data_IF_505834210241
#
_entry.id   IF_505834210241
#
_cell.length_a   1.000
_cell.length_b   1.000
_cell.length_c   1.000
_cell.angle_alpha   90.00
_cell.angle_beta   90.00
_cell.angle_gamma   90.00
#
_symmetry.space_group_name_H-M   'P 1'
#
loop_
_entity.id
_entity.type
_entity.pdbx_description
1 polymer ?
#
# COMPACT_ATOMS: atom_id res chain seq x y z
N UNK A 1 -15.98 -28.56 9.17
CA UNK A 1 -15.55 -29.49 8.37
C UNK A 1 -15.22 -28.78 7.14
N UNK A 2 -14.56 -27.82 7.30
CA UNK A 2 -14.09 -26.87 6.08
C UNK A 2 -13.15 -25.84 5.74
N UNK A 3 -12.10 -26.83 6.44
CA UNK A 3 -10.49 -26.33 6.60
C UNK A 3 -9.90 -26.87 5.66
N UNK A 4 -10.14 -28.05 4.35
CA UNK A 4 -9.28 -28.76 3.70
C UNK A 4 -9.74 -28.70 2.41
N UNK A 5 -9.08 -27.55 0.99
CA UNK A 5 -9.99 -27.43 -0.56
C UNK A 5 -8.91 -26.66 -0.51
N UNK A 6 -7.62 -26.60 -0.35
CA UNK A 6 -6.76 -25.69 -0.97
C UNK A 6 -5.00 -25.75 -1.31
N UNK A 7 -4.91 -26.83 -2.00
CA UNK A 7 -3.76 -27.34 -2.26
C UNK A 7 -3.14 -25.89 -2.99
N UNK A 8 -1.71 -25.77 -2.79
CA UNK A 8 -0.80 -24.76 -3.30
C UNK A 8 -0.59 -24.94 -4.79
N UNK A 9 -1.23 -24.56 -5.69
CA UNK A 9 -0.80 -24.92 -7.07
C UNK A 9 -0.28 -23.41 -7.75
N UNK A 10 1.33 -23.62 -8.01
CA UNK A 10 1.84 -23.22 -8.56
C UNK A 10 2.39 -22.36 -9.22
N UNK A 11 3.25 -21.07 -9.86
CA UNK A 11 3.81 -20.57 -10.77
C UNK A 11 5.57 -21.05 -10.68
N UNK A 12 6.37 -21.72 -11.42
CA UNK A 12 7.41 -22.14 -11.84
C UNK A 12 8.21 -20.98 -11.29
N UNK A 13 9.11 -20.53 -10.54
CA UNK A 13 9.89 -19.66 -10.26
C UNK A 13 11.54 -19.93 -11.18
N UNK A 14 11.67 -19.83 -12.08
CA UNK A 14 13.05 -20.69 -12.85
C UNK A 14 13.86 -20.24 -12.17
N UNK A 15 14.98 -21.00 -11.05
CA UNK A 15 15.87 -20.92 -10.30
C UNK A 15 17.16 -20.01 -11.04
N UNK A 16 17.57 -18.55 -10.06
CA UNK A 16 18.27 -17.98 -10.36
C UNK A 16 19.42 -17.86 -9.92
N UNK A 17 20.37 -18.67 -9.40
CA UNK A 17 21.36 -19.09 -8.54
C UNK A 17 22.25 -17.38 -9.69
N UNK A 18 22.42 -16.82 -8.61
CA UNK A 18 23.89 -15.81 -9.00
C UNK A 18 23.74 -14.63 -8.05
N UNK A 19 23.99 -14.09 -7.50
CA UNK A 19 24.88 -12.94 -6.88
C UNK A 19 25.72 -13.33 -5.79
N UNK A 20 26.98 -13.76 -6.46
CA UNK A 20 28.05 -13.86 -5.32
C UNK A 20 28.14 -12.30 -4.52
N UNK A 21 28.20 -12.84 -2.72
CA UNK A 21 28.73 -11.85 -1.84
C UNK A 21 30.00 -11.74 -1.83
N UNK A 22 30.02 -10.19 -2.54
CA UNK A 22 31.50 -9.71 -2.19
C UNK A 22 31.39 -9.74 -1.15
N UNK A 23 32.22 -10.28 -0.10
CA UNK A 23 32.72 -9.90 1.30
C UNK A 23 33.31 -8.37 1.04
N UNK A 24 32.90 -7.76 1.37
CA UNK A 24 33.18 -6.39 2.03
C UNK A 24 33.07 -5.87 3.43
N UNK A 25 34.13 -5.16 4.06
CA UNK A 25 34.56 -4.62 5.44
C UNK A 25 32.72 -4.01 5.54
N UNK A 26 32.50 -3.58 6.56
CA UNK A 26 31.52 -2.72 6.73
C UNK A 26 31.58 -1.00 6.54
N UNK A 27 31.47 -0.64 5.16
CA UNK A 27 32.22 0.32 4.87
C UNK A 27 31.50 1.84 5.56
N UNK A 28 32.16 2.53 6.40
CA UNK A 28 32.07 4.05 6.81
C UNK A 28 31.87 4.45 5.89
N UNK A 29 30.45 4.66 5.57
CA UNK A 29 30.18 5.82 4.19
C UNK A 29 30.64 7.68 4.38
N UNK A 30 31.30 8.25 3.87
CA UNK A 30 31.29 9.80 3.55
C UNK A 30 30.01 10.10 3.77
N UNK A 31 30.54 11.58 5.01
CA UNK A 31 29.68 12.28 5.63
C UNK A 31 29.03 13.30 4.58
N UNK A 32 29.09 13.37 3.10
CA UNK A 32 28.42 14.27 2.37
C UNK A 32 27.74 13.38 1.55
N UNK A 33 27.26 12.06 1.19
CA UNK A 33 26.69 11.68 0.98
C UNK A 33 25.19 11.46 1.36
N UNK A 34 24.17 12.24 0.89
CA UNK A 34 22.75 11.42 1.08
C UNK A 34 22.76 9.93 1.94
N UNK A 35 22.17 9.00 3.03
CA UNK A 35 22.03 8.02 3.15
C UNK A 35 20.68 7.25 3.63
N UNK A 36 20.17 6.38 3.43
CA UNK A 36 18.70 5.94 3.44
C UNK A 36 17.72 6.93 4.06
N UNK A 37 17.54 7.10 4.83
CA UNK A 37 15.68 8.52 5.60
C UNK A 37 16.72 9.82 4.59
N UNK A 38 18.23 10.23 5.00
CA UNK A 38 18.55 11.02 4.52
C UNK A 38 18.14 12.15 3.06
N UNK A 39 17.42 10.31 2.16
CA UNK A 39 16.95 10.98 0.62
C UNK A 39 15.64 11.44 0.99
N UNK A 40 14.83 11.84 1.70
CA UNK A 40 14.10 11.58 1.54
C UNK A 40 13.79 13.59 1.93
N UNK A 41 13.11 13.88 1.22
CA UNK A 41 13.14 15.69 0.83
C UNK A 41 12.80 16.13 2.28
N UNK A 42 12.19 15.83 3.08
CA UNK A 42 11.50 16.29 4.56
C UNK A 42 12.17 16.15 5.40
N UNK A 43 13.27 15.44 5.38
CA UNK A 43 13.88 14.89 6.20
C UNK A 43 14.80 16.15 7.45
N UNK A 44 14.62 15.70 8.33
CA UNK A 44 15.12 16.41 9.82
C UNK A 44 15.27 15.50 10.64
N UNK A 45 17.13 15.66 10.74
CA UNK A 45 17.40 14.84 11.97
C UNK A 45 16.98 14.81 13.11
N UNK A 46 16.53 15.91 13.48
CA UNK A 46 16.21 16.15 14.91
C UNK A 46 14.79 15.23 15.46
N UNK A 47 14.10 14.83 14.15
CA UNK A 47 12.76 14.60 13.92
C UNK A 47 12.30 13.16 14.21
N UNK A 48 13.65 12.54 14.26
CA UNK A 48 14.09 10.94 13.78
C UNK A 48 14.53 10.84 15.43
N UNK A 49 14.28 9.37 16.04
CA UNK A 49 15.06 8.85 16.95
C UNK A 49 15.90 8.36 16.53
N UNK A 50 17.53 8.64 17.00
CA UNK A 50 18.41 7.72 16.52
C UNK A 50 18.92 6.22 17.35
N UNK A 51 17.78 5.09 16.30
CA UNK A 51 17.87 3.74 16.69
C UNK A 51 19.07 3.38 16.48
N UNK A 52 19.86 2.63 17.62
CA UNK A 52 21.41 1.99 18.09
C UNK A 52 20.69 0.42 17.72
N UNK A 53 21.51 -0.05 17.08
CA UNK A 53 21.32 -2.15 17.08
C UNK A 53 22.01 -2.39 17.94
N UNK A 54 21.28 -3.38 18.70
CA UNK A 54 21.76 -3.44 19.56
C UNK A 54 21.47 -2.81 21.14
N UNK A 55 20.39 -1.49 21.25
CA UNK A 55 19.76 -0.97 22.07
C UNK A 55 18.57 -1.33 22.88
N UNK A 56 18.80 -1.33 23.81
CA UNK A 56 16.85 -2.52 24.29
C UNK A 56 15.62 -1.17 24.73
N UNK A 57 14.72 -1.19 23.69
CA UNK A 57 13.36 -0.12 23.25
C UNK A 57 12.61 -0.53 24.86
N UNK A 58 12.01 0.00 25.51
CA UNK A 58 10.97 -0.03 27.03
C UNK A 58 11.40 -1.73 27.45
N UNK A 59 12.89 -1.30 27.78
CA UNK A 59 13.48 -2.21 28.78
C UNK A 59 12.66 -4.01 28.32
N UNK A 60 12.39 -4.25 26.75
CA UNK A 60 12.04 -5.54 26.67
C UNK A 60 12.11 -6.00 24.96
N UNK A 61 12.44 -4.89 24.10
CA UNK A 61 12.70 -5.12 22.90
C UNK A 61 14.35 -4.93 22.78
N UNK A 62 15.03 -6.14 22.27
CA UNK A 62 16.29 -5.70 21.71
C UNK A 62 16.77 -5.46 20.23
N UNK A 63 17.19 -4.23 19.60
CA UNK A 63 16.85 -3.59 18.23
C UNK A 63 18.70 -4.58 17.89
N UNK A 64 17.26 -5.45 16.42
CA UNK A 64 18.36 -6.80 16.12
C UNK A 64 18.78 -5.97 14.24
N UNK A 65 18.01 -5.21 13.70
CA UNK A 65 18.71 -4.26 12.84
C UNK A 65 17.49 -3.83 11.88
N UNK A 66 17.47 -2.95 11.26
CA UNK A 66 16.83 -2.07 10.80
C UNK A 66 15.89 -2.64 9.13
N UNK A 67 15.00 -2.49 9.29
CA UNK A 67 13.95 -3.84 8.18
C UNK A 67 13.60 -2.22 7.43
N UNK A 68 13.51 -0.95 7.61
CA UNK A 68 12.88 0.14 6.73
C UNK A 68 12.75 1.24 7.08
N UNK A 69 12.37 2.33 6.25
CA UNK A 69 12.14 3.72 7.07
C UNK A 69 11.13 4.25 5.61
N UNK A 70 10.04 5.05 6.52
CA UNK A 70 9.31 6.12 5.80
C UNK A 70 9.47 7.87 6.22
N UNK A 71 8.16 8.56 5.49
CA UNK A 71 8.57 9.99 5.60
C UNK A 71 8.80 10.23 6.97
N UNK A 72 8.39 9.64 7.82
CA UNK A 72 7.80 9.88 9.21
C UNK A 72 7.78 8.98 10.42
N UNK A 73 8.74 7.68 10.04
CA UNK A 73 8.83 6.61 10.88
C UNK A 73 10.17 5.91 10.47
N UNK A 74 11.06 5.17 11.42
CA UNK A 74 11.62 3.76 10.86
C UNK A 74 11.17 2.91 11.76
N UNK A 75 11.76 1.59 11.08
CA UNK A 75 11.04 0.73 11.39
C UNK A 75 12.05 -0.88 11.11
N UNK A 76 12.13 -1.14 12.46
CA UNK A 76 12.98 -2.40 13.18
C UNK A 76 12.74 -3.56 14.09
N UNK A 77 13.56 -4.51 12.80
CA UNK A 77 13.41 -5.40 13.67
C UNK A 77 13.77 -6.00 14.72
N UNK A 78 13.07 -6.07 16.22
CA UNK A 78 13.40 -6.12 17.72
C UNK A 78 13.46 -7.92 18.00
N UNK A 79 14.37 -8.32 18.38
CA UNK A 79 13.73 -9.35 19.89
C UNK A 79 13.03 -9.14 20.94
N UNK A 80 11.96 -9.95 21.32
CA UNK A 80 11.13 -9.78 22.67
C UNK A 80 12.15 -10.45 23.64
N UNK A 81 12.01 -9.87 24.55
CA UNK A 81 13.06 -10.48 25.73
C UNK A 81 11.81 -11.13 26.54
N UNK A 82 11.01 -10.70 26.85
CA UNK A 82 10.10 -11.43 27.53
C UNK A 82 9.66 -13.03 27.57
N UNK A 83 9.75 -12.95 26.41
CA UNK A 83 9.36 -14.58 25.50
C UNK A 83 10.47 -15.64 25.61
N UNK A 84 11.69 -14.91 25.84
CA UNK A 84 12.87 -16.17 26.80
C UNK A 84 12.66 -16.26 27.81
N UNK A 85 11.26 -15.89 28.87
CA UNK A 85 11.36 -16.59 29.95
C UNK A 85 10.53 -17.65 29.65
N UNK A 86 9.18 -17.88 28.67
CA UNK A 86 8.41 -18.71 28.51
C UNK A 86 8.82 -19.68 26.97
N UNK A 87 8.94 -21.01 27.65
CA UNK A 87 9.64 -22.18 26.87
C UNK A 87 8.59 -22.30 25.80
N UNK A 88 7.65 -21.56 25.06
CA UNK A 88 6.96 -22.30 24.74
C UNK A 88 6.03 -20.81 23.84
N UNK A 89 6.42 -19.64 23.47
CA UNK A 89 6.12 -18.41 22.91
C UNK A 89 6.21 -18.31 21.27
N UNK A 90 5.06 -18.71 20.66
CA UNK A 90 5.63 -18.76 19.23
C UNK A 90 5.63 -17.34 18.58
N UNK A 91 6.28 -15.98 19.09
CA UNK A 91 6.48 -15.11 18.34
C UNK A 91 7.63 -14.57 19.14
N UNK A 92 9.53 -14.70 18.84
CA UNK A 92 10.60 -14.50 19.66
C UNK A 92 10.84 -12.96 18.84
N UNK A 93 10.44 -12.60 17.99
CA UNK A 93 10.57 -11.27 16.98
C UNK A 93 9.72 -10.47 16.65
N UNK A 94 9.36 -9.02 16.78
CA UNK A 94 8.39 -8.22 16.28
C UNK A 94 9.06 -7.19 15.55
N UNK A 95 8.28 -6.21 14.61
CA UNK A 95 8.57 -5.20 13.79
C UNK A 95 8.49 -3.80 14.71
N UNK A 96 8.80 -3.07 15.06
CA UNK A 96 8.82 -1.62 15.28
C UNK A 96 9.00 -0.79 14.53
N UNK A 97 8.29 0.22 14.26
CA UNK A 97 7.95 1.37 13.76
C UNK A 97 8.00 2.36 14.95
N UNK A 98 9.13 3.13 14.80
CA UNK A 98 8.91 4.29 15.76
C UNK A 98 8.93 5.30 14.82
N UNK A 99 8.16 6.09 15.73
CA UNK A 99 7.36 7.24 14.69
C UNK A 99 8.11 8.91 14.78
N UNK A 100 8.05 9.29 14.13
CA UNK A 100 9.17 10.97 14.49
C UNK A 100 8.32 12.14 15.77
N UNK A 101 8.83 12.37 16.32
CA UNK A 101 8.32 13.37 17.38
C UNK A 101 7.65 14.89 17.22
N UNK A 102 7.89 14.81 15.51
CA UNK A 102 7.41 16.03 14.64
C UNK A 102 5.61 15.63 14.12
N UNK A 103 5.26 14.87 14.09
CA UNK A 103 3.77 14.72 14.04
C UNK A 103 2.81 15.46 15.04
N UNK A 104 2.22 15.89 14.43
CA UNK A 104 0.92 16.83 14.58
C UNK A 104 -0.17 15.83 15.61
N UNK A 105 -0.77 16.33 16.51
CA UNK A 105 -1.66 15.59 17.35
C UNK A 105 -2.30 14.62 16.71
N UNK A 106 -3.17 15.32 15.61
CA UNK A 106 -3.62 14.85 14.44
C UNK A 106 -2.94 13.81 13.74
N UNK A 107 -1.76 13.31 13.95
CA UNK A 107 -1.27 12.66 12.90
C UNK A 107 -0.71 11.21 13.88
N UNK A 108 -0.44 11.99 15.53
CA UNK A 108 -0.14 10.74 16.37
C UNK A 108 -1.30 9.90 16.96
N UNK A 109 -2.34 10.28 16.99
CA UNK A 109 -3.71 10.24 16.93
C UNK A 109 -4.73 9.57 15.73
N UNK A 110 -3.79 9.75 14.43
CA UNK A 110 -4.28 8.78 13.12
C UNK A 110 -4.18 7.57 13.59
N UNK A 111 -3.00 6.54 13.07
CA UNK A 111 -2.59 5.29 12.99
C UNK A 111 -2.98 4.37 14.01
N UNK A 112 -2.41 5.24 15.80
CA UNK A 112 -2.84 4.48 16.48
C UNK A 112 -4.09 4.28 17.21
N UNK A 113 -5.51 5.79 16.45
CA UNK A 113 -6.89 5.85 16.77
C UNK A 113 -7.40 4.65 16.18
N UNK A 114 -6.51 4.36 14.84
CA UNK A 114 -7.33 3.12 13.91
C UNK A 114 -7.10 1.93 15.09
N UNK A 115 -6.12 1.61 15.55
CA UNK A 115 -5.58 0.56 16.10
C UNK A 115 -6.40 0.51 17.45
N UNK A 116 -6.72 1.30 18.05
CA UNK A 116 -7.35 1.23 18.57
C UNK A 116 -8.94 1.23 18.68
N UNK A 117 -9.57 1.62 17.58
CA UNK A 117 -10.94 1.55 17.18
C UNK A 117 -10.93 -0.43 16.84
N UNK A 118 -10.14 -0.76 15.80
CA UNK A 118 -10.45 -1.86 15.66
C UNK A 118 -10.40 -2.89 16.76
N UNK A 119 -9.44 -2.70 18.12
CA UNK A 119 -9.62 -3.28 18.92
C UNK A 119 -10.52 -3.37 20.18
N UNK A 120 -11.26 -2.37 19.86
CA UNK A 120 -12.56 -2.66 20.91
C UNK A 120 -14.15 -3.19 19.53
N UNK A 121 -13.49 -3.24 18.63
CA UNK A 121 -14.56 -4.30 17.33
C UNK A 121 -14.35 -5.68 18.40
N UNK A 122 -15.59 -6.37 18.77
CA UNK A 122 -15.67 -8.08 19.13
C UNK A 122 -16.04 -8.42 17.65
N UNK A 123 -15.65 -8.51 17.02
CA UNK A 123 -15.47 -8.96 15.33
C UNK A 123 -14.74 -10.80 15.25
N UNK A 124 -15.52 -11.21 14.74
CA UNK A 124 -15.06 -12.44 14.02
C UNK A 124 -14.89 -12.78 12.70
N UNK A 125 -14.96 -11.61 11.95
CA UNK A 125 -14.69 -11.26 10.94
C UNK A 125 -13.56 -12.06 9.97
N UNK A 126 -13.35 -12.71 9.10
CA UNK A 126 -12.06 -13.74 8.34
C UNK A 126 -11.07 -12.94 8.16
N UNK A 127 -12.02 -11.66 7.18
CA UNK A 127 -11.10 -10.40 7.09
C UNK A 127 -10.11 -9.85 8.28
N UNK A 128 -9.90 -9.66 8.92
CA UNK A 128 -9.51 -9.23 10.46
C UNK A 128 -8.06 -9.62 10.25
N UNK A 129 -7.54 -10.85 9.48
CA UNK A 129 -6.20 -11.23 9.93
C UNK A 129 -5.27 -10.91 8.71
N UNK A 130 -6.53 -10.29 7.76
CA UNK A 130 -5.66 -9.72 6.57
C UNK A 130 -5.32 -8.33 6.56
N UNK A 131 -5.62 -7.77 7.82
CA UNK A 131 -5.07 -6.23 8.22
C UNK A 131 -3.80 -6.74 9.11
N UNK A 132 -2.84 -5.96 8.83
CA UNK A 132 -1.49 -6.02 9.89
C UNK A 132 -2.48 -5.53 11.11
N UNK A 133 -2.17 -6.59 12.47
CA UNK A 133 -2.36 -6.29 13.86
C UNK A 133 -1.73 -5.38 14.54
N UNK A 134 -1.86 -5.00 15.55
CA UNK A 134 -0.60 -4.30 16.52
C UNK A 134 -0.79 -5.31 17.93
N UNK A 135 0.43 -5.60 18.48
CA UNK A 135 0.61 -6.16 19.06
C UNK A 135 0.66 -5.38 20.60
N UNK A 136 1.48 -4.33 20.56
CA UNK A 136 1.94 -3.30 21.90
C UNK A 136 2.19 -2.18 20.85
N UNK A 137 1.91 -1.37 22.35
CA UNK A 137 2.56 0.40 21.90
C UNK A 137 2.75 1.18 23.48
N UNK A 138 4.18 2.10 22.91
CA UNK A 138 4.50 2.79 23.84
C UNK A 138 5.52 4.02 23.22
N UNK A 139 5.92 4.92 24.07
CA UNK A 139 6.69 5.88 24.10
C UNK A 139 8.15 5.74 24.47
N UNK A 140 9.02 6.13 23.72
CA UNK A 140 10.41 6.33 24.45
C UNK A 140 11.00 7.54 24.14
N UNK A 141 11.63 8.22 25.37
CA UNK A 141 12.30 9.63 25.31
C UNK A 141 13.83 9.81 24.38
N UNK A 142 13.37 10.50 23.34
CA UNK A 142 15.08 10.67 22.53
C UNK A 142 15.40 12.53 22.98
N UNK A 143 16.76 12.49 21.85
CA UNK A 143 17.55 13.30 22.69
C UNK A 143 16.52 14.89 22.31
N UNK A 144 15.68 14.63 21.58
CA UNK A 144 15.06 15.91 20.79
C UNK A 144 13.28 15.91 21.25
N UNK A 145 12.64 14.83 21.92
CA UNK A 145 11.86 15.16 22.38
C UNK A 145 11.01 13.20 22.32
N UNK A 146 9.89 13.08 22.75
CA UNK A 146 9.13 12.05 22.77
C UNK A 146 8.87 11.30 21.38
N UNK A 147 9.04 9.78 21.41
CA UNK A 147 8.51 8.81 19.89
C UNK A 147 7.40 8.06 20.57
N UNK A 148 6.02 7.99 19.60
CA UNK A 148 5.82 7.06 19.71
C UNK A 148 6.28 5.48 18.73
N UNK A 149 6.29 4.71 19.57
CA UNK A 149 6.66 2.99 19.22
C UNK A 149 5.03 2.32 19.19
N UNK A 150 5.03 1.48 17.74
CA UNK A 150 3.72 0.70 16.88
C UNK A 150 5.20 -0.69 17.05
N UNK A 151 3.77 -1.63 17.74
CA UNK A 151 4.72 -2.56 17.87
C UNK A 151 3.64 -4.36 17.12
N UNK A 152 4.51 -4.58 15.80
CA UNK A 152 3.51 -5.14 14.60
C UNK A 152 4.33 -6.53 14.87
N UNK A 153 3.76 -7.03 14.24
CA UNK A 153 3.74 -8.78 13.62
C UNK A 153 5.37 -8.69 12.28
N UNK A 154 6.14 -9.19 12.30
CA UNK A 154 7.47 -8.47 11.83
C UNK A 154 6.53 -9.29 9.70
N UNK A 155 7.02 -9.12 8.87
CA UNK A 155 6.46 -8.29 7.84
C UNK A 155 7.61 -9.28 6.77
N UNK A 156 7.76 -9.64 5.63
CA UNK A 156 7.98 -10.40 4.06
C UNK A 156 8.22 -9.26 3.38
N UNK A 157 8.47 -9.36 1.99
CA UNK A 157 8.35 -8.49 0.75
C UNK A 157 7.28 -8.06 0.87
N UNK A 158 7.12 -6.59 0.50
CA UNK A 158 5.81 -5.69 -0.15
C UNK A 158 6.03 -6.70 -1.32
N UNK A 159 4.32 -6.36 -1.70
CA UNK A 159 4.24 -6.77 -3.52
C UNK A 159 4.35 -6.14 -4.50
N UNK A 160 5.44 -5.08 -4.11
CA UNK A 160 6.31 -4.06 -4.74
C UNK A 160 7.48 -4.57 -4.84
N UNK A 161 7.97 -5.27 -4.39
CA UNK A 161 9.07 -6.08 -3.93
C UNK A 161 9.33 -7.20 -4.47
N UNK A 162 8.22 -7.68 -4.28
CA UNK A 162 8.30 -9.31 -5.22
C UNK A 162 7.91 -9.26 -6.37
N UNK A 163 6.98 -8.45 -7.16
CA UNK A 163 7.26 -7.82 -8.49
C UNK A 163 8.07 -7.83 -8.93
N UNK A 164 9.25 -7.26 -8.40
CA UNK A 164 10.57 -6.63 -8.80
C UNK A 164 11.78 -7.68 -9.07
N UNK A 165 11.33 -9.24 -8.27
CA UNK A 165 11.64 -10.62 -8.31
C UNK A 165 11.62 -10.72 -9.88
N UNK A 166 10.35 -10.32 -10.10
CA UNK A 166 9.86 -11.12 -12.20
C UNK A 166 10.74 -10.10 -12.86
N UNK A 167 11.03 -11.10 -13.38
CA UNK A 167 11.01 -10.17 -15.01
C UNK A 167 10.57 -9.32 -15.62
N UNK A 168 9.55 -10.08 -15.59
CA UNK A 168 8.53 -9.77 -16.05
C UNK A 168 7.74 -7.83 -14.92
N UNK A 169 8.65 -7.82 -14.29
CA UNK A 169 7.69 -6.62 -13.28
C UNK A 169 6.77 -6.50 -12.73
N UNK A 170 5.94 -7.42 -12.55
CA UNK A 170 4.84 -8.07 -12.14
C UNK A 170 4.03 -9.78 -11.41
N UNK A 171 3.25 -9.45 -11.46
CA UNK A 171 2.36 -10.78 -10.62
C UNK A 171 1.87 -11.58 -11.14
N UNK A 172 2.08 -12.77 -11.16
CA UNK A 172 1.20 -13.99 -12.12
C UNK A 172 -0.23 -13.67 -11.96
N UNK A 173 -0.86 -14.21 -12.43
CA UNK A 173 -2.23 -14.32 -12.56
C UNK A 173 -2.69 -15.43 -11.42
N UNK A 174 -2.43 -16.63 -10.64
CA UNK A 174 -2.47 -17.11 -9.56
C UNK A 174 -2.32 -16.14 -8.49
N UNK A 175 -1.21 -15.65 -8.53
CA UNK A 175 -0.65 -14.71 -7.08
C UNK A 175 -1.35 -13.07 -6.88
N UNK A 176 -2.23 -12.97 -8.46
CA UNK A 176 -2.76 -11.88 -8.57
C UNK A 176 -4.10 -11.95 -8.04
N UNK A 177 -4.88 -12.82 -8.24
CA UNK A 177 -5.82 -13.47 -7.42
C UNK A 177 -5.90 -13.94 -6.02
N UNK A 178 -4.94 -14.76 -5.75
CA UNK A 178 -4.76 -15.11 -3.97
C UNK A 178 -4.67 -13.74 -3.52
N UNK A 179 -3.92 -12.30 -3.96
CA UNK A 179 -3.98 -11.34 -3.50
C UNK A 179 -5.12 -10.14 -2.96
N UNK A 180 -6.06 -11.08 -4.14
CA UNK A 180 -7.35 -9.90 -4.42
C UNK A 180 -8.43 -10.28 -3.40
N UNK A 181 -8.15 -11.51 -3.23
CA UNK A 181 -9.15 -12.72 -2.28
C UNK A 181 -8.70 -12.28 -1.13
N UNK A 182 -7.07 -12.27 -0.70
CA UNK A 182 -6.97 -12.06 0.42
C UNK A 182 -7.39 -10.42 1.23
N UNK A 183 -6.97 -9.42 -0.14
CA UNK A 183 -7.02 -7.88 0.73
C UNK A 183 -9.01 -7.47 0.55
N UNK A 184 -9.59 -7.81 -0.76
CA UNK A 184 -11.26 -7.94 -0.03
C UNK A 184 -11.18 -8.49 0.87
N UNK A 185 -11.21 -9.65 1.38
CA UNK A 185 -11.28 -10.23 3.07
C UNK A 185 -11.37 -9.00 4.22
N UNK A 186 -9.86 -8.32 3.61
CA UNK A 186 -9.29 -7.61 4.82
C UNK A 186 -10.43 -5.89 4.75
N UNK A 187 -10.47 -5.23 3.58
CA UNK A 187 -11.44 -4.42 2.60
C UNK A 187 -12.40 -4.98 3.08
N UNK A 188 -13.51 -6.13 3.25
CA UNK A 188 -14.61 -6.09 3.85
C UNK A 188 -15.33 -6.06 4.85
N UNK A 189 -13.67 -6.27 5.98
CA UNK A 189 -13.76 -6.60 7.49
C UNK A 189 -13.68 -4.40 7.81
N UNK A 190 -12.96 -3.92 6.78
CA UNK A 190 -12.89 -2.80 6.96
C UNK A 190 -13.98 -1.82 7.11
N UNK A 191 -14.49 -2.01 6.12
CA UNK A 191 -15.34 -0.96 5.63
C UNK A 191 -16.78 -1.53 5.97
N UNK A 192 -17.18 -2.79 6.33
CA UNK A 192 -18.37 -3.02 6.61
C UNK A 192 -18.55 -3.02 8.39
N UNK A 193 -17.53 -3.25 8.80
CA UNK A 193 -17.80 -3.98 10.28
C UNK A 193 -16.97 -2.96 11.09
N UNK A 194 -15.81 -2.64 10.75
CA UNK A 194 -14.82 -1.06 11.23
C UNK A 194 -15.15 -0.06 11.00
N UNK A 195 -16.03 0.42 9.84
CA UNK A 195 -16.23 1.74 9.79
C UNK A 195 -14.57 2.27 9.21
N UNK A 196 -13.74 1.77 8.55
CA UNK A 196 -12.74 2.35 8.42
C UNK A 196 -12.28 2.20 6.94
N UNK A 197 -11.60 3.70 6.38
CA UNK A 197 -11.12 3.75 4.94
C UNK A 197 -9.73 4.06 4.83
N UNK A 198 -9.27 3.24 4.33
CA UNK A 198 -7.91 2.93 4.45
C UNK A 198 -7.03 4.01 3.05
N UNK A 199 -7.70 4.46 2.37
CA UNK A 199 -6.98 5.53 1.76
C UNK A 199 -5.47 5.66 0.76
N UNK A 200 -4.49 4.61 1.13
CA UNK A 200 -3.42 4.05 0.51
C UNK A 200 -3.37 2.89 0.19
N UNK A 201 -3.87 2.27 -0.51
CA UNK A 201 -4.44 0.97 -1.38
C UNK A 201 -3.06 0.97 -2.10
N UNK A 202 -2.18 0.44 -2.08
CA UNK A 202 -0.71 0.13 -3.02
C UNK A 202 0.41 -1.07 -2.71
N UNK A 203 0.86 -1.12 -4.12
CA UNK A 203 1.73 -2.83 -3.74
C UNK A 203 3.08 -2.63 -2.94
N UNK A 204 3.13 -1.21 -2.41
CA UNK A 204 3.97 -1.24 -1.10
C UNK A 204 3.45 -1.46 0.38
N UNK A 205 2.18 -1.41 0.27
CA UNK A 205 1.52 -1.09 1.90
C UNK A 205 0.41 -2.53 1.40
N UNK A 206 1.11 -3.58 0.87
CA UNK A 206 0.52 -4.83 0.92
C UNK A 206 1.50 -5.86 1.11
N UNK A 207 1.98 -6.62 2.16
CA UNK A 207 3.81 -7.24 2.53
C UNK A 207 2.97 -8.78 2.70
N UNK A 208 3.30 -9.41 2.57
CA UNK A 208 3.55 -10.82 2.71
C UNK A 208 3.75 -11.25 4.43
N UNK A 209 2.93 -11.94 5.04
CA UNK A 209 3.21 -12.42 5.97
C UNK A 209 4.77 -13.40 6.37
N UNK A 210 4.88 -13.87 7.27
CA UNK A 210 6.29 -14.29 7.75
C UNK A 210 5.56 -15.98 7.87
N UNK A 211 5.47 -17.43 7.10
CA UNK A 211 5.89 -18.50 7.53
C UNK A 211 6.75 -19.08 7.73
N UNK A 212 8.19 -18.81 7.29
CA UNK A 212 9.24 -19.48 7.42
C UNK A 212 9.51 -18.42 8.30
N UNK A 213 9.44 -19.35 9.95
CA UNK A 213 10.45 -17.95 10.83
C UNK A 213 11.54 -18.22 11.06
N UNK A 214 12.49 -19.15 10.32
CA UNK A 214 13.81 -18.71 10.59
C UNK A 214 14.30 -17.87 9.99
N UNK A 215 13.92 -17.23 8.90
CA UNK A 215 14.32 -16.22 8.35
C UNK A 215 14.51 -15.27 8.95
N UNK A 216 13.70 -14.76 10.44
CA UNK A 216 13.83 -13.95 11.20
C UNK A 216 15.27 -14.44 11.81
N UNK A 217 15.42 -15.39 12.58
CA UNK A 217 16.71 -15.82 13.04
C UNK A 217 17.94 -15.65 12.37
N UNK A 218 18.00 -16.54 10.91
CA UNK A 218 18.74 -16.03 9.81
C UNK A 218 19.47 -14.34 9.80
N UNK A 219 18.27 -13.50 9.70
CA UNK A 219 18.56 -12.26 10.25
C UNK A 219 19.25 -11.77 10.76
N UNK A 220 18.99 -12.17 11.92
CA UNK A 220 20.25 -11.15 13.03
C UNK A 220 21.23 -12.25 13.15
N UNK A 221 21.08 -13.76 12.94
CA UNK A 221 22.95 -14.32 12.74
C UNK A 221 23.63 -13.49 11.35
N UNK A 222 23.15 -13.18 10.08
CA UNK A 222 23.79 -12.24 9.39
C UNK A 222 23.79 -10.95 10.10
N UNK A 223 22.96 -10.13 10.62
CA UNK A 223 23.54 -8.56 11.33
C UNK A 223 24.98 -8.95 12.20
N UNK A 224 24.45 -9.93 13.29
CA UNK A 224 25.53 -10.56 14.07
C UNK A 224 27.17 -10.91 13.04
N UNK A 225 26.93 -11.63 11.84
CA UNK A 225 28.25 -12.05 11.23
C UNK A 225 28.84 -10.59 10.60
N UNK A 226 27.63 -10.20 9.93
CA UNK A 226 28.34 -9.13 8.72
C UNK A 226 27.83 -7.78 9.27
N UNK A 227 27.87 -6.94 10.11
CA UNK A 227 27.08 -5.78 10.28
C UNK A 227 26.36 -5.18 9.22
N UNK A 228 25.76 -4.43 9.06
CA UNK A 228 24.96 -3.48 8.39
C UNK A 228 25.73 -2.02 7.73
N UNK A 229 25.76 -2.04 6.74
CA UNK A 229 26.52 -1.15 6.24
C UNK A 229 26.05 0.34 7.03
N UNK A 230 26.97 1.54 7.27
CA UNK A 230 26.16 2.50 8.52
C UNK A 230 26.85 3.94 8.17
N UNK A 231 26.20 5.26 8.50
CA UNK A 231 26.54 6.21 8.32
C UNK A 231 26.56 6.58 9.49
N UNK A 232 27.77 7.22 10.08
CA UNK A 232 28.02 7.72 11.44
C UNK A 232 28.11 9.47 11.58
N UNK A 233 27.07 9.88 11.54
CA UNK A 233 26.94 11.44 11.64
C UNK A 233 27.91 12.17 13.05
N UNK A 234 27.10 11.58 14.38
CA UNK A 234 27.85 11.72 15.44
C UNK A 234 27.83 10.97 16.45
N UNK A 235 28.17 11.08 17.67
CA UNK A 235 28.11 10.31 18.99
C UNK A 235 26.66 10.04 19.29
N UNK A 236 25.92 11.09 19.01
CA UNK A 236 24.29 10.06 19.20
C UNK A 236 23.73 9.52 18.20
N UNK A 237 23.77 9.94 16.34
CA UNK A 237 23.05 9.33 15.62
C UNK A 237 24.05 8.52 14.69
N UNK A 238 24.13 6.96 14.47
CA UNK A 238 24.06 6.54 13.36
C UNK A 238 22.49 6.25 12.66
N UNK A 239 22.84 6.21 10.76
CA UNK A 239 21.85 5.82 10.01
C UNK A 239 22.69 4.29 9.53
N UNK A 240 21.66 3.46 9.71
CA UNK A 240 22.19 2.47 9.28
C UNK A 240 21.72 1.68 8.25
N UNK A 241 22.37 1.45 7.04
CA UNK A 241 21.41 0.27 5.68
C UNK A 241 20.25 -0.87 6.48
N UNK A 242 19.19 -0.30 5.42
CA UNK A 242 18.16 -1.84 5.74
C UNK A 242 18.48 -2.37 5.00
N UNK A 243 18.24 -3.59 5.90
CA UNK A 243 18.49 -5.02 5.51
C UNK A 243 17.47 -5.84 4.70
N UNK A 244 17.54 -6.75 3.90
CA UNK A 244 16.30 -7.45 3.55
C UNK A 244 16.23 -8.71 4.40
N UNK A 245 15.28 -9.21 4.54
CA UNK A 245 15.19 -11.02 5.31
C UNK A 245 15.34 -11.51 3.26
N UNK A 246 15.80 -12.98 3.92
CA UNK A 246 16.12 -13.67 2.85
C UNK A 246 14.85 -14.23 2.05
N UNK A 247 15.00 -15.19 0.95
CA UNK A 247 13.93 -15.80 0.78
C UNK A 247 13.45 -16.75 1.60
N UNK A 248 11.95 -17.46 1.36
CA UNK A 248 11.74 -18.49 2.13
C UNK A 248 12.24 -20.19 1.68
N UNK A 249 12.33 -20.66 2.79
CA UNK A 249 12.37 -21.79 2.50
C UNK A 249 11.07 -23.03 2.15
N UNK A 250 11.48 -23.82 0.80
CA UNK A 250 10.50 -24.46 0.73
C UNK A 250 9.02 -23.70 0.23
N UNK A 251 9.16 -22.56 -0.61
CA UNK A 251 8.36 -21.87 -0.82
C UNK A 251 7.13 -21.44 0.19
N UNK A 252 7.31 -21.22 0.95
CA UNK A 252 6.56 -20.88 2.59
C UNK A 252 6.84 -19.45 2.37
N UNK A 253 6.38 -18.52 1.41
CA UNK A 253 5.96 -17.07 1.03
C UNK A 253 4.73 -16.35 1.82
N UNK A 254 4.14 -17.09 2.94
CA UNK A 254 2.65 -16.17 3.71
C UNK A 254 1.74 -15.82 2.68
N UNK A 255 0.90 -15.01 3.37
CA UNK A 255 -0.19 -14.54 2.95
C UNK A 255 -0.27 -13.14 2.83
N UNK A 256 -0.49 -12.57 1.58
CA UNK A 256 -0.72 -10.83 1.24
C UNK A 256 -2.18 -10.12 2.89
N UNK A 257 -1.00 -9.06 2.93
CA UNK A 257 -1.88 -8.66 4.11
C UNK A 257 -1.70 -6.76 4.10
N UNK A 258 -2.82 -6.46 4.04
CA UNK A 258 -2.84 -4.84 4.13
C UNK A 258 -2.25 -4.48 5.36
N UNK A 259 -1.34 -3.45 5.24
CA UNK A 259 -0.41 -2.99 6.07
C UNK A 259 -0.42 -0.96 5.55
N UNK A 260 0.30 -0.25 7.03
CA UNK A 260 -0.01 0.71 7.11
C UNK A 260 -1.03 1.60 7.34
N UNK A 261 -1.62 1.72 8.20
CA UNK A 261 -3.12 2.25 8.49
C UNK A 261 -2.64 4.05 9.02
N UNK A 262 -1.30 4.62 8.43
CA UNK A 262 -1.15 5.93 8.84
C UNK A 262 -1.90 7.07 8.30
N UNK A 263 -2.68 6.51 7.05
CA UNK A 263 -3.82 7.28 6.08
C UNK A 263 -5.14 7.15 6.74
N UNK A 264 -5.41 5.95 7.21
CA UNK A 264 -6.76 5.50 7.53
C UNK A 264 -7.70 6.24 8.29
N UNK A 265 -8.90 6.61 7.55
CA UNK A 265 -10.34 6.89 8.40
C UNK A 265 -10.95 6.59 9.02
N UNK A 266 -11.81 6.65 10.33
CA UNK A 266 -12.57 6.24 10.66
C UNK A 266 -14.05 6.71 10.51
N UNK A 267 -15.66 6.47 9.79
CA UNK A 267 -16.52 7.18 9.38
C UNK A 267 -16.69 6.55 8.40
N UNK A 268 -18.10 6.93 7.53
CA UNK A 268 -18.70 6.73 5.90
C UNK A 268 -18.27 7.56 5.04
N UNK A 269 -17.90 9.07 5.83
CA UNK A 269 -17.99 10.14 4.79
C UNK A 269 -16.79 11.00 5.06
N UNK A 270 -16.16 11.53 4.24
CA UNK A 270 -14.66 12.34 4.24
C UNK A 270 -14.58 13.17 3.24
N UNK A 271 -13.67 14.38 3.37
CA UNK A 271 -13.76 15.13 2.56
C UNK A 271 -12.06 15.23 2.58
N UNK A 272 -11.55 16.07 2.02
CA UNK A 272 -10.16 16.36 1.17
C UNK A 272 -9.07 15.57 0.15
N UNK A 273 -7.88 15.75 -0.11
CA UNK A 273 -6.97 14.91 -1.07
C UNK A 273 -6.21 13.78 -0.18
N UNK A 274 -6.81 12.54 -0.58
CA UNK A 274 -6.08 11.74 0.22
C UNK A 274 -5.68 10.75 -1.38
N UNK A 275 -5.29 9.56 -1.23
CA UNK A 275 -4.38 8.55 -2.20
C UNK A 275 -3.16 9.15 -2.99
N UNK A 276 -2.36 8.05 -3.36
CA UNK A 276 -1.46 8.43 -4.12
C UNK A 276 -2.12 8.98 -5.56
N UNK A 277 -1.47 9.89 -5.94
CA UNK A 277 -2.22 10.61 -7.13
C UNK A 277 -2.17 9.69 -8.33
N UNK A 278 -1.37 8.89 -8.58
CA UNK A 278 -1.77 7.90 -9.67
C UNK A 278 -2.81 6.77 -9.45
N UNK A 279 -3.30 6.58 -8.23
CA UNK A 279 -4.40 5.94 -7.64
C UNK A 279 -5.76 6.59 -6.95
N UNK A 280 -5.74 7.73 -7.03
CA UNK A 280 -6.50 9.05 -6.78
C UNK A 280 -7.79 8.60 -7.66
N UNK A 281 -9.34 8.37 -6.61
CA UNK A 281 -10.64 8.62 -7.46
C UNK A 281 -11.20 9.47 -7.61
N UNK A 282 -11.77 10.00 -9.15
CA UNK A 282 -11.87 10.07 -9.73
C UNK A 282 -13.21 11.66 -9.11
N UNK A 283 -13.70 11.17 -7.81
CA UNK A 283 -14.86 11.83 -6.51
C UNK A 283 -13.40 12.64 -5.75
N UNK A 284 -12.08 12.00 -5.01
CA UNK A 284 -11.42 12.58 -4.61
C UNK A 284 -10.67 13.99 -5.62
N UNK A 285 -10.34 13.39 -7.14
CA UNK A 285 -10.02 14.41 -7.65
C UNK A 285 -10.79 15.52 -8.00
N UNK A 286 -12.30 15.73 -7.81
CA UNK A 286 -13.31 16.93 -8.10
C UNK A 286 -13.31 17.31 -6.42
N UNK A 287 -13.11 16.66 -5.57
CA UNK A 287 -13.08 17.47 -4.04
C UNK A 287 -14.68 17.26 -3.64
N UNK A 288 -15.09 16.26 -3.83
CA UNK A 288 -16.21 15.41 -3.63
C UNK A 288 -16.38 14.64 -2.27
N UNK A 289 -17.31 15.07 -1.37
CA UNK A 289 -17.02 13.67 -0.52
C UNK A 289 -16.69 12.42 -0.48
N UNK A 290 -16.09 11.41 -0.14
CA UNK A 290 -15.87 10.15 -0.01
C UNK A 290 -16.23 9.25 0.30
N UNK A 291 -16.38 8.37 0.35
CA UNK A 291 -16.36 6.90 1.23
C UNK A 291 -15.23 5.73 1.07
N UNK A 292 -15.75 4.61 1.21
CA UNK A 292 -15.20 3.36 1.05
C UNK A 292 -14.78 2.59 -0.13
N UNK A 293 -15.57 3.24 -0.97
CA UNK A 293 -15.36 3.14 -2.70
C UNK A 293 -14.25 3.56 -3.11
N UNK A 294 -13.58 4.41 -2.59
CA UNK A 294 -12.06 4.72 -2.89
C UNK A 294 -10.94 3.93 -3.00
N UNK A 295 -10.93 2.94 -1.47
CA UNK A 295 -10.02 2.00 -1.67
C UNK A 295 -10.32 1.03 -2.80
N UNK A 296 -11.76 0.85 -3.21
CA UNK A 296 -12.27 -0.11 -4.62
C UNK A 296 -11.42 0.07 -5.30
N UNK A 297 -11.17 1.41 -5.68
CA UNK A 297 -10.84 2.14 -6.75
C UNK A 297 -9.41 2.08 -6.75
N UNK A 298 -8.56 2.51 -5.80
CA UNK A 298 -7.29 2.27 -5.55
C UNK A 298 -6.56 1.05 -5.81
N UNK A 299 -7.18 -0.09 -5.36
CA UNK A 299 -7.91 -2.00 -5.79
C UNK A 299 -7.76 -1.99 -7.05
N UNK A 300 -8.53 -1.53 -7.87
CA UNK A 300 -9.14 -1.59 -9.42
C UNK A 300 -7.77 -1.64 -10.53
N UNK A 301 -7.40 -0.08 -10.05
CA UNK A 301 -6.12 0.91 -10.94
C UNK A 301 -5.21 -0.13 -10.63
N UNK A 302 -4.99 -0.71 -9.20
CA UNK A 302 -3.24 -1.71 -8.73
C UNK A 302 -3.27 -2.70 -9.82
N UNK A 303 -4.94 -3.16 -10.08
CA UNK A 303 -5.11 -4.78 -10.54
C UNK A 303 -4.67 -4.69 -11.98
N UNK A 304 -5.32 -3.50 -12.36
CA UNK A 304 -5.20 -2.78 -13.82
C UNK A 304 -4.03 -3.33 -14.36
N UNK A 305 -2.94 -2.41 -13.34
CA UNK A 305 -1.26 -1.49 -13.88
C UNK A 305 -0.90 -2.76 -13.66
N UNK A 306 -0.86 -4.02 -13.39
CA UNK A 306 -0.63 -5.05 -13.22
C UNK A 306 -0.35 -5.92 -13.93
N UNK A 307 -1.39 -5.91 -15.38
CA UNK A 307 -1.80 -6.20 -16.56
C UNK A 307 -1.22 -5.75 -17.49
N UNK A 308 -1.26 -3.83 -17.45
CA UNK A 308 -1.56 -3.32 -18.52
C UNK A 308 0.26 -2.96 -18.93
N UNK A 309 0.76 -2.96 -20.25
CA UNK A 309 1.62 -3.10 -20.90
C UNK A 309 2.86 -1.98 -21.14
N UNK A 310 1.99 -0.53 -20.38
CA UNK A 310 2.65 0.83 -20.57
C UNK A 310 2.62 1.07 -19.39
N UNK A 311 4.09 1.75 -18.62
CA UNK A 311 3.74 1.94 -17.56
C UNK A 311 4.31 3.59 -17.87
N UNK A 312 3.08 4.31 -18.42
CA UNK A 312 3.59 6.05 -18.09
C UNK A 312 3.27 6.30 -16.95
N UNK A 313 4.74 7.46 -16.84
CA UNK A 313 4.79 8.49 -15.56
C UNK A 313 3.16 9.02 -16.34
N UNK A 314 2.41 9.17 -15.30
CA UNK A 314 0.59 9.48 -15.35
C UNK A 314 1.24 11.16 -14.43
N UNK A 315 0.78 12.47 -15.37
CA UNK A 315 0.57 13.65 -14.79
C UNK A 315 -0.51 13.47 -14.23
N UNK A 316 -1.19 14.22 -13.47
CA UNK A 316 -2.61 14.54 -13.18
C UNK A 316 -4.08 14.85 -13.84
N UNK A 317 -3.70 15.92 -14.63
CA UNK A 317 -4.45 16.08 -15.58
C UNK A 317 -4.34 15.26 -17.08
N UNK A 318 -2.94 14.25 -16.85
CA UNK A 318 -3.08 13.18 -18.04
C UNK A 318 -4.07 12.08 -17.78
N UNK A 319 -4.18 12.06 -15.88
CA UNK A 319 -4.99 10.61 -15.43
C UNK A 319 -6.67 11.09 -15.82
N UNK A 320 -7.16 12.06 -15.75
CA UNK A 320 -8.87 12.41 -15.52
C UNK A 320 -9.02 12.16 -17.55
N UNK A 321 -7.86 12.44 -17.94
CA UNK A 321 -8.16 12.10 -19.58
C UNK A 321 -7.90 10.86 -20.19
N UNK A 322 -7.13 10.01 -18.92
CA UNK A 322 -7.07 8.29 -19.47
C UNK A 322 -8.21 7.66 -18.87
N UNK A 323 -9.05 8.21 -17.32
CA UNK A 323 -10.13 7.63 -17.26
C UNK A 323 -11.10 7.89 -18.55
N UNK A 324 -11.62 9.19 -18.74
CA UNK A 324 -12.51 9.10 -20.06
C UNK A 324 -11.90 7.73 -21.10
N UNK A 325 -11.00 7.70 -21.72
CA UNK A 325 -10.00 7.12 -22.16
C UNK A 325 -10.62 5.47 -21.96
N UNK A 326 -10.38 5.16 -20.81
CA UNK A 326 -11.02 3.95 -20.44
C UNK A 326 -12.29 3.90 -20.11
N UNK A 327 -13.11 4.52 -19.06
CA UNK A 327 -14.43 4.37 -18.86
C UNK A 327 -15.46 5.13 -20.22
N UNK A 328 -14.93 6.06 -20.76
CA UNK A 328 -15.95 7.20 -21.14
C UNK A 328 -16.06 8.27 -20.46
N UNK A 329 -16.37 9.06 -20.89
CA UNK A 329 -17.74 10.11 -20.34
C UNK A 329 -18.20 9.71 -19.15
N UNK A 330 -17.97 10.92 -17.85
CA UNK A 330 -18.64 10.28 -16.32
C UNK A 330 -20.18 10.74 -16.96
N UNK A 331 -21.18 10.09 -16.24
CA UNK A 331 -22.77 10.40 -16.38
C UNK A 331 -23.04 12.34 -15.52
N UNK A 332 -23.99 12.40 -16.22
CA UNK A 332 -24.26 14.30 -16.06
C UNK A 332 -24.10 14.04 -14.48
N UNK A 333 -24.91 13.03 -13.76
CA UNK A 333 -25.31 13.45 -12.64
C UNK A 333 -24.19 13.37 -11.59
N UNK A 334 -22.73 12.68 -11.86
CA UNK A 334 -21.81 12.45 -11.67
C UNK A 334 -21.06 13.91 -11.55
N UNK A 335 -20.81 14.64 -13.17
CA UNK A 335 -20.32 16.12 -13.39
C UNK A 335 -21.30 17.30 -12.51
N UNK A 336 -22.24 16.89 -12.12
CA UNK A 336 -23.49 18.10 -11.61
C UNK A 336 -23.00 18.12 -10.12
N UNK A 337 -22.34 17.03 -9.43
CA UNK A 337 -21.65 16.84 -8.17
C UNK A 337 -20.62 17.79 -7.47
N UNK A 338 -20.10 18.07 -8.34
CA UNK A 338 -19.03 19.32 -7.84
C UNK A 338 -18.91 20.62 -8.91
N UNK A 339 -18.22 21.54 -8.59
CA UNK A 339 -18.33 22.98 -9.35
C UNK A 339 -16.43 22.64 -10.21
N UNK A 340 -15.75 21.60 -9.64
CA UNK A 340 -14.64 21.24 -10.16
C UNK A 340 -14.65 20.55 -11.51
N UNK A 341 -15.81 19.96 -11.43
CA UNK A 341 -15.51 19.05 -12.64
C UNK A 341 -16.09 20.05 -14.13
N UNK A 342 -16.76 21.34 -13.69
CA UNK A 342 -16.54 22.51 -14.65
C UNK A 342 -15.37 22.87 -15.34
N UNK A 343 -14.53 22.82 -14.54
CA UNK A 343 -12.98 22.75 -15.21
C UNK A 343 -12.68 22.00 -16.17
N UNK A 344 -13.22 21.00 -16.50
CA UNK A 344 -12.88 19.52 -16.98
C UNK A 344 -13.73 19.16 -18.10
N UNK A 345 -15.01 19.13 -17.91
CA UNK A 345 -16.34 18.87 -18.51
C UNK A 345 -17.09 20.08 -18.71
N UNK A 346 -17.85 20.49 -20.03
CA UNK A 346 -19.18 21.50 -20.03
C UNK A 346 -19.94 20.95 -18.93
N UNK A 347 -20.49 22.34 -18.32
CA UNK A 347 -21.64 22.53 -17.64
C UNK A 347 -22.79 22.81 -17.92
N UNK A 348 -24.20 22.25 -17.16
CA UNK A 348 -24.87 23.52 -17.77
C UNK A 348 -25.71 24.90 -17.82
N UNK A 349 -25.26 24.85 -19.11
CA UNK A 349 -25.20 26.23 -19.65
C UNK A 349 -24.16 27.20 -19.68
N UNK A 350 -22.85 26.30 -19.60
CA UNK A 350 -21.29 27.09 -19.84
C UNK A 350 -21.72 27.37 -21.45
N UNK A 351 -20.75 28.84 -21.42
CA UNK A 351 -20.93 29.52 -22.99
C UNK A 351 -19.49 29.16 -23.25
N UNK A 352 -19.44 28.81 -24.57
CA UNK A 352 -17.91 29.08 -25.52
C UNK A 352 -17.68 30.20 -25.27
N UNK A 353 -16.17 30.40 -25.21
CA UNK A 353 -16.14 32.00 -25.38
C UNK A 353 -15.95 32.02 -27.08
N UNK A 354 -16.00 31.36 -28.00
CA UNK A 354 -15.95 31.24 -29.38
C UNK A 354 -17.12 31.68 -30.03
N UNK A 355 -18.49 31.68 -29.66
CA UNK A 355 -19.06 32.25 -30.47
C UNK A 355 -20.69 32.29 -29.60
N UNK A 356 -21.58 33.64 -29.72
CA UNK A 356 -22.73 33.63 -29.04
C UNK A 356 -23.87 32.67 -29.64
N UNK A 357 -24.17 31.73 -28.91
CA UNK A 357 -25.23 31.12 -28.57
C UNK A 357 -25.80 30.16 -27.26
N UNK A 358 -27.08 30.02 -27.41
CA UNK A 358 -27.34 29.16 -26.31
C UNK A 358 -26.47 27.67 -26.20
N UNK A 359 -26.06 27.11 -25.09
CA UNK A 359 -25.38 25.89 -25.24
C UNK A 359 -26.61 24.94 -25.47
N UNK A 360 -27.00 24.60 -26.90
CA UNK A 360 -27.87 23.53 -26.96
C UNK A 360 -27.22 21.92 -26.22
N UNK A 361 -28.56 21.45 -25.29
CA UNK A 361 -28.21 20.40 -24.60
C UNK A 361 -27.12 19.47 -24.72
N UNK A 362 -27.32 19.35 -26.21
CA UNK A 362 -25.98 18.03 -26.55
C UNK A 362 -24.39 18.42 -26.78
N UNK A 363 -23.76 19.74 -25.88
CA UNK A 363 -22.70 20.15 -25.42
C UNK A 363 -22.57 19.53 -23.22
N UNK A 364 -23.60 19.49 -23.07
CA UNK A 364 -22.73 19.50 -21.48
C UNK A 364 -22.29 17.90 -21.17
N UNK A 365 -21.59 17.63 -19.84
CA UNK A 365 -21.06 16.56 -20.36
C UNK A 365 -19.75 16.33 -21.04
N UNK A 366 -20.01 16.99 -22.02
CA UNK A 366 -18.31 17.03 -22.80
C UNK A 366 -17.33 17.43 -22.72
N UNK A 367 -16.10 16.68 -22.81
CA UNK A 367 -14.64 17.05 -22.46
C UNK A 367 -13.91 17.98 -23.04
N UNK A 368 -13.53 19.44 -22.34
CA UNK A 368 -13.47 20.54 -22.20
C UNK A 368 -12.07 20.86 -22.62
N UNK A 369 -10.77 19.87 -22.74
CA UNK A 369 -10.02 19.81 -22.80
C UNK A 369 -8.88 20.36 -21.78
N UNK A 370 -9.24 20.04 -20.71
CA UNK A 370 -8.39 20.59 -19.26
C UNK A 370 -7.09 20.92 -19.77
N UNK A 371 -6.73 21.96 -19.55
CA UNK A 371 -5.05 21.91 -19.65
C UNK A 371 -4.18 21.57 -20.65
N UNK A 372 -5.48 22.20 -21.97
CA UNK A 372 -4.73 21.48 -23.65
C UNK A 372 -4.52 19.85 -23.52
N UNK A 373 -4.73 18.90 -22.66
CA UNK A 373 -5.15 17.52 -23.05
C UNK A 373 -5.74 17.09 -24.12
N UNK A 374 -5.45 16.00 -25.00
CA UNK A 374 -6.04 15.31 -25.64
C UNK A 374 -6.39 14.13 -25.11
N UNK A 375 -7.65 13.64 -25.08
CA UNK A 375 -8.08 11.93 -24.26
C UNK A 375 -7.45 11.13 -25.34
N UNK A 376 -6.79 10.20 -25.01
CA UNK A 376 -5.57 9.13 -25.65
C UNK A 376 -6.57 8.25 -26.76
N UNK A 377 -6.23 8.53 -27.48
CA UNK A 377 -6.57 7.30 -28.42
C UNK A 377 -6.43 5.57 -27.89
N UNK A 378 -7.17 5.66 -26.83
CA UNK A 378 -7.48 3.89 -26.67
C UNK A 378 -7.99 3.68 -25.78
N UNK A 379 -8.09 1.99 -25.08
CA UNK A 379 -9.06 1.68 -24.44
C UNK A 379 -8.64 0.60 -23.48
N UNK A 380 -9.67 0.47 -22.77
CA UNK A 380 -9.08 -0.57 -21.57
C UNK A 380 -8.63 -1.98 -21.97
N UNK A 381 -9.71 -2.51 -23.33
CA UNK A 381 -9.03 -3.72 -24.01
C UNK A 381 -8.15 -3.82 -24.98
N UNK A 382 -7.32 -2.58 -25.09
CA UNK A 382 -6.43 -2.46 -26.21
C UNK A 382 -5.52 -2.64 -25.14
N UNK A 383 -5.18 -2.36 -24.13
CA UNK A 383 -4.06 -2.16 -23.06
C UNK A 383 -4.09 -3.37 -22.03
N UNK A 384 -5.19 -4.77 -22.39
CA UNK A 384 -4.98 -5.77 -22.06
C UNK A 384 -4.61 -6.87 -23.26
N UNK A 385 -3.58 -7.33 -23.65
CA UNK A 385 -3.08 -7.98 -24.98
C UNK A 385 -2.58 -9.35 -24.49
N UNK A 386 -2.36 -9.52 -23.00
CA UNK A 386 -2.39 -10.66 -22.54
C UNK A 386 -2.78 -11.61 -22.28
N UNK A 387 -4.19 -11.00 -21.88
CA UNK A 387 -5.49 -12.14 -21.64
C UNK A 387 -6.09 -12.32 -23.40
N UNK A 388 -6.91 -13.66 -23.43
CA UNK A 388 -7.27 -13.61 -24.61
C UNK A 388 -8.84 -14.31 -24.32
N UNK A 389 -10.13 -14.43 -25.79
CA UNK A 389 -10.91 -15.17 -25.11
C UNK A 389 -11.66 -14.92 -23.84
N UNK A 390 -12.71 -15.84 -23.33
CA UNK A 390 -13.40 -15.42 -22.35
C UNK A 390 -12.72 -14.84 -21.13
N UNK A 391 -11.60 -15.44 -20.24
CA UNK A 391 -10.87 -14.84 -19.48
C UNK A 391 -10.55 -13.31 -19.59
N UNK A 392 -10.67 -12.56 -20.62
CA UNK A 392 -9.77 -11.12 -20.96
C UNK A 392 -11.30 -10.76 -20.63
N UNK A 393 -12.09 -11.27 -21.36
CA UNK A 393 -13.71 -10.81 -20.50
C UNK A 393 -14.40 -10.39 -19.64
N UNK A 394 -14.13 -11.61 -18.80
CA UNK A 394 -14.18 -11.64 -17.07
C UNK A 394 -13.63 -10.90 -16.23
N UNK A 395 -11.68 -10.40 -17.01
CA UNK A 395 -10.94 -9.83 -16.03
C UNK A 395 -11.37 -8.37 -16.16
N UNK A 396 -12.18 -7.67 -17.83
CA UNK A 396 -12.62 -6.48 -17.96
C UNK A 396 -13.62 -5.91 -17.46
N UNK A 397 -14.35 -6.96 -16.88
CA UNK A 397 -16.03 -6.87 -15.98
C UNK A 397 -15.78 -6.29 -14.92
N UNK A 398 -14.73 -7.10 -14.20
CA UNK A 398 -14.52 -7.14 -12.93
C UNK A 398 -13.45 -5.96 -12.93
N UNK A 399 -12.69 -5.38 -13.69
CA UNK A 399 -12.17 -4.24 -13.64
C UNK A 399 -13.21 -2.91 -13.94
N UNK A 400 -14.13 -3.19 -14.35
CA UNK A 400 -15.12 -2.18 -14.88
C UNK A 400 -16.15 -2.42 -14.05
N UNK A 401 -16.33 -3.18 -13.40
CA UNK A 401 -16.91 -2.96 -11.25
C UNK A 401 -16.59 -2.22 -10.45
N UNK A 402 -14.78 -1.76 -10.43
CA UNK A 402 -14.27 -1.49 -9.38
C UNK A 402 -14.00 0.04 -10.40
N UNK A 403 -13.66 0.08 -10.89
CA UNK A 403 -13.60 1.64 -11.78
C UNK A 403 -14.84 2.24 -12.50
N UNK A 404 -15.66 2.58 -11.59
CA UNK A 404 -16.91 3.30 -11.94
C UNK A 404 -16.27 5.27 -11.55
N UNK A 405 -17.12 5.98 -12.36
CA UNK A 405 -17.35 7.38 -11.87
C UNK A 405 -17.92 7.61 -11.25
N UNK A 406 -19.22 7.10 -10.61
CA UNK A 406 -19.82 7.47 -9.54
C UNK A 406 -19.45 6.16 -8.45
N UNK A 407 -19.12 6.86 -7.09
CA UNK A 407 -18.49 6.01 -6.34
C UNK A 407 -19.51 4.73 -5.56
N UNK A 408 -20.93 5.23 -5.82
CA UNK A 408 -21.67 4.07 -5.78
C UNK A 408 -22.21 2.92 -6.15
N UNK A 409 -21.55 3.27 -7.68
CA UNK A 409 -22.05 1.91 -9.02
C UNK A 409 -20.65 1.07 -8.20
N UNK A 410 -19.66 0.79 -7.64
CA UNK A 410 -18.60 0.58 -7.35
C UNK A 410 -18.85 -1.31 -6.86
N UNK A 411 -18.76 -2.27 -7.14
CA UNK A 411 -18.66 -2.92 -6.27
C UNK A 411 -18.47 -3.23 -5.16
N UNK A 412 -18.83 -3.19 -3.77
CA UNK A 412 -18.12 -3.65 -2.25
C UNK A 412 -17.23 -4.51 -2.61
N UNK A 413 -16.46 -4.60 -1.08
CA UNK A 413 -15.31 -5.58 -1.18
C UNK A 413 -15.79 -7.42 -1.24
N UNK A 414 -17.31 -7.15 -0.36
CA UNK A 414 -17.93 -8.51 -0.33
C UNK A 414 -18.23 -9.04 -1.76
N UNK A 415 -19.20 -8.20 -2.73
CA UNK A 415 -19.36 -8.53 -3.77
C UNK A 415 -18.24 -9.08 -4.91
N UNK A 416 -17.34 -8.56 -4.87
CA UNK A 416 -15.97 -8.69 -5.26
C UNK A 416 -15.41 -9.99 -5.18
N UNK A 417 -15.50 -10.55 -4.07
CA UNK A 417 -15.17 -12.02 -3.64
C UNK A 417 -16.22 -12.80 -4.55
N UNK A 418 -16.99 -12.34 -4.58
CA UNK A 418 -18.02 -13.95 -5.52
C UNK A 418 -18.02 -13.34 -6.73
N UNK A 419 -17.33 -12.61 -7.14
CA UNK A 419 -16.84 -12.31 -9.21
C UNK A 419 -16.96 -13.41 -9.72
N UNK A 420 -16.72 -13.73 -10.77
CA UNK A 420 -16.49 -15.11 -11.61
C UNK A 420 -14.83 -15.01 -12.04
N UNK A 421 -14.62 -13.62 -12.28
CA UNK A 421 -13.26 -13.64 -12.58
C UNK A 421 -11.96 -13.92 -12.05
N UNK A 422 -12.18 -13.50 -10.29
CA UNK A 422 -11.55 -13.87 -9.08
C UNK A 422 -11.76 -15.39 -9.04
N UNK A 423 -13.06 -15.84 -9.15
CA UNK A 423 -13.21 -17.19 -9.25
C UNK A 423 -12.82 -18.75 -9.90
N UNK A 424 -12.38 -18.10 -11.22
CA UNK A 424 -12.22 -18.98 -12.19
C UNK A 424 -10.93 -19.33 -11.95
N UNK A 425 -10.52 -20.87 -13.10
CA UNK A 425 -9.28 -21.30 -13.11
C UNK A 425 -8.52 -20.35 -13.65
N UNK A 426 -7.19 -20.23 -13.39
CA UNK A 426 -6.20 -19.08 -13.71
C UNK A 426 -5.43 -20.02 -15.36
#
# INVERSE_FOLDING_TARGET
MLLTKFTPIISRAAVLHGKRALCSQPHIQSRRSLWEEERLPFYKPQQFYPVHIGETLNTRYQVVGKLGYGSYSTVWLCRDKSIDLARHSENKYVAIKVLTNNLSQRALSGELGIYEHLSRLNSSHIGSAYVRGLYDTFSIPGPDGTHQCLVHPPMHLSLNELRMLSRARRLSEPLLKQTLFCILQGLDFLHREAGVVHTDIKTSNIMLSIDDESMLTDFQKAEQQNHSPRKVIDESRTIYTSRNLRLPKDMLWGQPVLCDLGQAQIGQSHRGIIQPESFRAPEVLFDMDWGSGVDIWSLGVMTFVQRARRRRRLLPSHHVAEMVAYLGLPPLSFVRRSQETRHVFAGDGEFSLLGGGRADEYMIGKWLGAGGVTIPATSLHEVEENLTGENQQLFLEFIRSMLQWTPEKRKTAQELLDDPWLNSDP
#
